data_IF_062504907413
#
_entry.id   IF_062504907413
#
_cell.length_a   1.000
_cell.length_b   1.000
_cell.length_c   1.000
_cell.angle_alpha   90.00
_cell.angle_beta   90.00
_cell.angle_gamma   90.00
#
_symmetry.space_group_name_H-M   'P 1'
#
loop_
_entity.id
_entity.type
_entity.pdbx_description
1 polymer ?
#
# COMPACT_ATOMS: atom_id res chain seq x y z
N UNK A 1 -55.80 28.64 -1.18
CA UNK A 1 -54.43 29.22 -1.65
C UNK A 1 -54.05 29.06 -0.47
N UNK A 2 -52.66 28.59 -0.14
CA UNK A 2 -51.53 28.08 -1.03
C UNK A 2 -50.77 27.17 -0.41
N UNK A 3 -50.31 26.45 -0.87
CA UNK A 3 -49.21 25.84 -1.12
C UNK A 3 -47.95 26.28 -0.52
N UNK A 4 -46.89 25.30 0.51
CA UNK A 4 -45.54 25.27 0.18
C UNK A 4 -45.07 24.47 1.33
N UNK A 5 -44.76 23.38 1.57
CA UNK A 5 -43.74 22.59 1.25
C UNK A 5 -42.34 23.27 1.71
N UNK A 6 -41.25 22.09 1.79
CA UNK A 6 -40.16 21.95 1.97
C UNK A 6 -39.48 22.93 3.50
N UNK A 7 -38.46 22.08 4.21
CA UNK A 7 -37.59 21.07 3.80
C UNK A 7 -37.53 20.20 4.93
N UNK A 8 -37.21 18.95 5.16
CA UNK A 8 -37.15 17.83 6.03
C UNK A 8 -35.41 17.99 5.86
N UNK A 9 -35.00 19.01 6.45
CA UNK A 9 -33.04 18.83 5.79
C UNK A 9 -32.23 16.80 6.95
N UNK A 10 -32.73 16.16 5.89
CA UNK A 10 -32.55 14.82 6.35
C UNK A 10 -31.15 14.96 5.86
N UNK A 11 -30.07 15.79 6.77
CA UNK A 11 -28.30 15.51 7.22
C UNK A 11 -28.03 13.98 6.68
N UNK A 12 -27.95 13.60 5.15
CA UNK A 12 -27.29 12.65 5.02
C UNK A 12 -25.93 12.74 5.60
N UNK A 13 -25.49 12.23 6.69
CA UNK A 13 -24.49 11.80 7.46
C UNK A 13 -23.67 10.86 6.36
N UNK A 14 -23.15 11.20 5.91
CA UNK A 14 -21.77 10.45 4.73
C UNK A 14 -21.27 10.13 5.72
N UNK A 15 -21.79 8.65 5.96
CA UNK A 15 -21.18 7.86 6.96
C UNK A 15 -19.29 7.93 6.15
N UNK A 16 -18.99 8.51 7.28
CA UNK A 16 -17.41 8.74 6.46
C UNK A 16 -16.51 7.54 7.30
N UNK A 17 -16.36 6.55 6.09
CA UNK A 17 -15.99 5.40 6.54
C UNK A 17 -14.48 5.28 7.61
N UNK A 18 -14.41 5.49 8.46
CA UNK A 18 -13.45 6.14 9.35
C UNK A 18 -11.68 5.11 8.84
N UNK A 19 -10.64 5.75 8.42
CA UNK A 19 -9.73 5.08 7.74
C UNK A 19 -8.85 4.21 9.02
N UNK A 20 -9.33 2.72 8.87
CA UNK A 20 -9.26 1.26 9.99
C UNK A 20 -7.31 1.62 10.09
N UNK A 21 -6.65 2.18 9.54
CA UNK A 21 -5.14 2.41 9.51
C UNK A 21 -4.48 3.06 8.78
N UNK A 22 -3.60 3.63 9.32
CA UNK A 22 -2.63 4.19 8.15
C UNK A 22 -1.35 4.55 8.82
N UNK A 23 -0.46 5.20 7.76
CA UNK A 23 0.79 5.24 8.53
C UNK A 23 1.25 6.94 7.46
N UNK A 24 2.26 7.75 8.55
CA UNK A 24 2.59 8.78 8.22
C UNK A 24 3.86 9.05 8.26
N UNK A 25 4.45 9.46 7.12
CA UNK A 25 5.78 9.49 6.58
C UNK A 25 5.85 11.24 6.49
N UNK A 26 7.43 11.28 6.93
CA UNK A 26 8.01 12.86 6.80
C UNK A 26 8.15 12.81 5.02
N UNK A 27 7.56 13.98 4.30
CA UNK A 27 8.24 14.42 2.98
C UNK A 27 9.31 14.19 2.60
N UNK A 28 9.80 15.53 3.30
CA UNK A 28 11.33 15.11 3.68
C UNK A 28 12.54 14.42 3.62
N UNK A 29 11.85 13.36 3.98
CA UNK A 29 12.65 12.15 4.25
C UNK A 29 12.38 11.22 2.60
N UNK A 30 11.48 11.03 2.37
CA UNK A 30 11.31 10.46 0.97
C UNK A 30 12.05 10.62 -0.24
N UNK A 31 12.07 9.87 -0.85
CA UNK A 31 13.04 9.99 -1.88
C UNK A 31 12.26 9.49 -3.20
N UNK A 32 11.57 8.81 -3.28
CA UNK A 32 10.37 7.77 -4.40
C UNK A 32 9.39 7.23 -3.54
N UNK A 33 8.49 7.18 -4.25
CA UNK A 33 7.09 6.24 -4.08
C UNK A 33 7.37 5.53 -5.12
N UNK A 34 6.85 4.28 -5.52
CA UNK A 34 6.53 3.02 -6.29
C UNK A 34 6.03 2.55 -6.33
N UNK A 35 4.98 3.17 -7.32
CA UNK A 35 3.90 2.61 -7.22
C UNK A 35 3.01 1.54 -8.89
N UNK A 36 3.63 -0.30 -8.39
CA UNK A 36 3.76 -0.93 -9.80
C UNK A 36 2.15 -1.46 -10.18
N UNK A 37 1.05 -1.13 -9.55
CA UNK A 37 -0.27 -1.17 -9.82
C UNK A 37 -0.72 0.02 -10.66
N UNK A 38 -1.93 0.07 -11.55
CA UNK A 38 -3.02 1.25 -11.84
C UNK A 38 -2.99 2.02 -10.82
N UNK A 39 -2.70 3.45 -10.39
CA UNK A 39 -3.61 4.25 -9.99
C UNK A 39 -3.86 5.46 -10.77
N UNK A 40 -4.86 6.72 -9.76
CA UNK A 40 -4.90 8.33 -10.41
C UNK A 40 -4.52 8.85 -9.69
N UNK A 41 -4.07 9.94 -10.02
CA UNK A 41 -3.67 10.82 -9.44
C UNK A 41 -4.34 12.41 -9.62
N UNK A 42 -4.71 12.99 -8.31
CA UNK A 42 -5.54 14.35 -8.58
C UNK A 42 -4.45 15.24 -7.50
N UNK A 43 -3.98 16.62 -8.26
CA UNK A 43 -3.29 17.48 -7.73
C UNK A 43 -4.61 18.61 -6.34
N UNK A 44 -4.00 18.37 -5.40
CA UNK A 44 -5.25 19.52 -4.14
C UNK A 44 -3.74 20.75 -4.30
N UNK A 45 -4.60 21.57 -3.76
CA UNK A 45 -4.27 22.73 -3.13
C UNK A 45 -2.75 22.91 -2.57
N UNK A 46 -2.33 21.64 -1.50
CA UNK A 46 -1.59 21.69 -0.50
C UNK A 46 -0.70 19.75 -1.18
N UNK A 47 -1.02 19.79 -2.19
CA UNK A 47 0.23 18.71 -2.69
C UNK A 47 -0.82 17.95 -3.62
N UNK A 48 -0.96 16.13 -3.18
CA UNK A 48 -1.91 15.38 -4.38
C UNK A 48 -2.22 14.21 -3.43
N UNK A 49 -3.28 13.98 -4.13
CA UNK A 49 -3.85 12.68 -3.60
C UNK A 49 -4.01 11.41 -5.13
N UNK A 50 -3.54 10.36 -4.29
CA UNK A 50 -3.30 8.66 -5.51
C UNK A 50 -4.50 8.14 -4.80
N UNK A 51 -5.63 7.44 -5.67
CA UNK A 51 -6.27 6.58 -5.74
C UNK A 51 -5.56 5.48 -6.07
N UNK A 52 -5.22 4.41 -5.10
CA UNK A 52 -4.86 3.09 -5.68
C UNK A 52 -6.73 2.07 -6.26
N UNK A 53 -5.90 2.08 -7.43
CA UNK A 53 -7.09 1.09 -8.60
C UNK A 53 -6.97 -0.05 -8.84
N UNK A 54 -6.10 -0.83 -8.13
CA UNK A 54 -5.47 -2.18 -7.93
C UNK A 54 -5.00 -2.78 -6.84
N UNK A 55 -5.00 -4.00 -6.08
CA UNK A 55 -4.12 -4.75 -5.21
C UNK A 55 -2.58 -4.65 -5.57
N UNK A 56 -1.85 -4.39 -4.70
CA UNK A 56 -0.10 -4.38 -4.71
C UNK A 56 0.42 -3.97 -3.88
N UNK A 57 1.65 -4.21 -4.11
CA UNK A 57 2.87 -3.59 -3.08
C UNK A 57 3.66 -2.01 -3.26
N UNK A 58 3.23 -1.11 -2.57
CA UNK A 58 4.03 0.23 -2.83
C UNK A 58 5.34 0.21 -1.62
N UNK A 59 6.00 0.59 -2.44
CA UNK A 59 7.46 0.80 -1.61
C UNK A 59 8.00 2.23 -1.48
N UNK A 60 8.15 2.62 -0.70
CA UNK A 60 8.56 4.34 -0.57
C UNK A 60 10.41 3.97 -0.17
N UNK A 61 10.98 4.52 -0.54
CA UNK A 61 12.52 4.72 -0.66
C UNK A 61 12.43 6.18 0.11
N UNK A 62 13.55 6.00 1.29
CA UNK A 62 14.08 7.29 1.78
C UNK A 62 15.45 8.07 1.82
N UNK A 63 15.45 8.85 1.38
CA UNK A 63 16.74 10.11 0.96
C UNK A 63 18.11 9.55 1.76
N UNK A 64 18.04 9.17 3.07
CA UNK A 64 19.20 8.79 3.81
C UNK A 64 19.33 7.84 4.25
N UNK A 65 18.65 6.73 3.68
CA UNK A 65 18.78 5.07 4.08
C UNK A 65 18.63 4.44 2.73
N UNK A 66 19.44 3.26 3.18
CA UNK A 66 18.86 2.16 2.40
C UNK A 66 17.74 1.35 2.30
N UNK A 67 17.46 1.64 4.17
CA UNK A 67 16.19 1.71 4.43
C UNK A 67 14.43 1.68 3.46
N UNK A 68 13.72 0.37 2.92
CA UNK A 68 12.89 1.09 2.19
C UNK A 68 11.34 0.30 3.32
N UNK A 69 10.11 1.36 2.82
CA UNK A 69 8.78 0.81 3.37
C UNK A 69 8.00 0.08 2.64
N UNK A 70 7.68 -0.94 2.62
CA UNK A 70 7.35 -1.58 1.96
C UNK A 70 5.74 -2.20 2.33
N UNK A 71 4.49 -1.92 1.77
CA UNK A 71 3.37 -1.76 2.68
C UNK A 71 2.17 -2.61 1.34
N UNK A 72 1.26 -3.05 1.91
CA UNK A 72 0.44 -3.95 0.54
C UNK A 72 -0.91 -2.94 0.88
N UNK A 73 -1.11 -2.60 -0.22
CA UNK A 73 -2.35 -1.60 -0.76
C UNK A 73 -3.58 -2.28 -1.60
N UNK A 74 -4.79 -2.09 -0.96
CA UNK A 74 -5.85 -2.22 -2.21
C UNK A 74 -6.49 -1.46 -2.77
N UNK A 75 -7.37 -1.54 -3.74
CA UNK A 75 -8.21 -1.63 -4.61
C UNK A 75 -8.87 -0.26 -3.44
N UNK A 76 -9.35 0.95 -3.88
CA UNK A 76 -9.85 1.99 -2.65
C UNK A 76 -9.08 2.49 -1.97
N UNK A 77 -7.09 1.94 -1.77
CA UNK A 77 -6.92 2.80 -0.59
C UNK A 77 -6.60 4.19 -1.54
N UNK A 78 -5.89 4.76 -0.13
CA UNK A 78 -5.00 6.46 -0.71
C UNK A 78 -3.67 6.98 -0.03
N UNK A 79 -3.22 7.45 -1.04
CA UNK A 79 -1.74 7.82 -0.81
C UNK A 79 -1.89 9.46 -0.97
N UNK A 80 -1.79 10.35 0.24
CA UNK A 80 -2.08 11.94 0.20
C UNK A 80 -0.65 12.25 0.55
N UNK A 81 -0.08 13.39 0.23
CA UNK A 81 0.95 14.32 0.11
C UNK A 81 -0.61 15.37 0.64
N UNK A 82 0.19 16.27 2.00
CA UNK A 82 -0.07 17.50 2.71
C UNK A 82 0.68 17.98 3.26
N UNK A 83 1.34 18.59 2.65
CA UNK A 83 2.57 19.65 2.68
C UNK A 83 3.56 18.61 3.01
N UNK A 84 4.00 18.94 4.19
CA UNK A 84 5.13 18.20 4.47
C UNK A 84 4.70 16.75 5.06
N UNK A 85 3.75 16.49 5.01
CA UNK A 85 3.66 15.13 5.44
C UNK A 85 2.92 14.13 3.86
N UNK A 86 3.14 12.70 3.99
CA UNK A 86 2.58 11.83 3.43
C UNK A 86 1.42 11.04 4.37
N UNK A 87 0.62 10.73 4.01
CA UNK A 87 -0.52 9.81 4.66
C UNK A 87 -0.64 8.67 3.88
N UNK A 88 -0.53 7.39 3.99
CA UNK A 88 -0.93 6.09 3.65
C UNK A 88 -2.26 6.04 4.24
N UNK A 89 -3.25 5.51 3.34
CA UNK A 89 -4.57 5.36 4.64
C UNK A 89 -5.17 4.09 3.82
N UNK A 90 -5.61 3.20 4.69
CA UNK A 90 -6.08 1.76 4.16
C UNK A 90 -7.47 1.75 4.71
N UNK A 91 -8.59 1.01 3.71
CA UNK A 91 -10.04 1.61 3.60
C UNK A 91 -10.10 -0.25 4.01
N UNK A 92 -9.80 -0.85 4.13
CA UNK A 92 -10.22 -2.28 4.54
C UNK A 92 -9.66 -2.34 5.92
N UNK A 93 -10.07 -3.33 6.36
CA UNK A 93 -9.62 -4.42 7.63
C UNK A 93 -8.39 -4.50 7.50
N UNK A 94 -7.64 -5.16 8.43
CA UNK A 94 -6.17 -5.55 8.53
C UNK A 94 -5.78 -6.83 8.09
N UNK A 95 -6.80 -7.42 8.34
CA UNK A 95 -6.96 -9.19 7.84
C UNK A 95 -7.13 -9.16 6.64
N UNK A 96 -7.86 -7.84 5.86
CA UNK A 96 -7.92 -8.15 4.18
C UNK A 96 -6.19 -8.34 3.92
N UNK A 97 -5.47 -7.03 3.95
CA UNK A 97 -3.94 -7.35 4.16
C UNK A 97 -3.00 -8.41 4.34
N UNK A 98 -3.47 -8.82 5.36
CA UNK A 98 -2.65 -10.05 5.83
C UNK A 98 -2.48 -11.50 4.60
N UNK A 99 -3.13 -11.39 3.74
CA UNK A 99 -3.32 -12.57 2.44
C UNK A 99 -2.30 -11.86 1.52
N UNK A 100 -1.51 -10.49 1.14
CA UNK A 100 -0.83 -10.43 0.82
C UNK A 100 0.17 -10.40 1.27
N UNK A 101 0.43 -10.18 2.54
CA UNK A 101 1.87 -10.83 2.82
C UNK A 101 2.52 -11.85 2.30
N UNK A 102 2.93 -11.79 0.93
CA UNK A 102 3.60 -13.17 0.53
C UNK A 102 4.75 -13.73 1.31
N UNK A 103 4.51 -14.90 1.22
CA UNK A 103 5.57 -15.82 2.24
C UNK A 103 6.64 -15.27 1.18
N UNK A 104 8.28 -15.01 2.27
CA UNK A 104 9.14 -14.02 1.99
C UNK A 104 9.92 -15.55 0.83
N UNK A 105 10.73 -15.14 0.01
CA UNK A 105 10.85 -16.76 -0.32
C UNK A 105 12.28 -17.11 0.52
N UNK A 106 12.60 -16.36 2.02
CA UNK A 106 13.15 -17.20 2.46
C UNK A 106 12.57 -18.04 3.44
N UNK A 107 10.76 -18.98 3.53
CA UNK A 107 10.28 -19.52 3.72
C UNK A 107 10.51 -20.81 2.39
N UNK A 108 11.77 -21.40 2.29
CA UNK A 108 12.13 -22.14 1.50
C UNK A 108 11.31 -23.41 2.30
N UNK A 109 10.38 -24.26 1.55
CA UNK A 109 9.92 -25.10 1.39
C UNK A 109 10.90 -26.17 2.20
N UNK A 110 10.43 -27.43 3.01
CA UNK A 110 11.49 -28.39 3.30
C UNK A 110 12.00 -29.08 2.37
N UNK A 111 10.60 -29.16 0.90
CA UNK A 111 11.21 -30.06 0.06
C UNK A 111 12.53 -29.52 -1.06
N UNK A 112 12.11 -28.15 -1.29
CA UNK A 112 13.07 -27.14 -1.43
C UNK A 112 14.75 -27.25 -1.07
N UNK A 113 14.69 -26.91 0.02
CA UNK A 113 15.92 -27.45 0.38
C UNK A 113 16.76 -28.80 0.66
N UNK A 114 15.75 -29.70 0.68
CA UNK A 114 16.36 -31.26 -0.05
C UNK A 114 17.25 -31.47 -1.49
N UNK A 115 15.89 -30.26 -2.41
CA UNK A 115 16.20 -30.64 -3.71
C UNK A 115 17.61 -29.99 -3.98
N UNK A 116 17.90 -28.86 -3.18
CA UNK A 116 19.17 -28.34 -3.36
C UNK A 116 20.73 -28.79 -3.14
N UNK A 117 20.25 -29.54 -2.12
CA UNK A 117 21.71 -30.76 -1.45
C UNK A 117 22.19 -31.52 -2.76
N UNK A 118 21.09 -32.09 -3.50
CA UNK A 118 21.47 -32.93 -4.34
C UNK A 118 22.35 -32.14 -5.92
N UNK A 119 22.93 -31.17 -5.84
CA UNK A 119 23.35 -30.24 -7.21
C UNK A 119 25.40 -30.23 -6.80
N UNK A 120 25.08 -30.49 -5.68
CA UNK A 120 26.34 -29.85 -5.26
C UNK A 120 27.59 -31.24 -5.08
N UNK A 121 27.14 -32.46 -5.12
CA UNK A 121 27.94 -33.32 -4.72
C UNK A 121 28.27 -34.09 -6.55
N UNK A 122 28.73 -33.42 -7.42
CA UNK A 122 29.04 -34.30 -8.99
C UNK A 122 29.59 -33.04 -9.52
N UNK A 123 30.93 -32.84 -8.88
CA UNK A 123 32.01 -32.37 -9.82
C UNK A 123 33.13 -33.44 -9.39
N UNK A 124 33.31 -33.50 -11.10
CA UNK A 124 34.27 -34.63 -11.28
C UNK A 124 35.93 -34.40 -11.33
N UNK A 125 36.21 -35.00 -10.83
CA UNK A 125 38.46 -35.00 -11.15
C UNK A 125 38.37 -34.84 -12.29
N UNK A 126 39.23 -34.65 -12.94
CA UNK A 126 39.61 -34.93 -14.15
C UNK A 126 41.37 -35.51 -14.03
N UNK A 127 41.82 -36.64 -14.85
CA UNK A 127 43.31 -37.46 -14.86
C UNK A 127 44.05 -35.93 -15.72
#
# INVERSE_FOLDING_TARGET
>A
MTEENLMEETTEETEQDTPESGVILNFQQVQSIDIPQAFDRVNTENGWTINILGSGRVIVNFITSMRKLETPLMAGDIIERDGDNIVIIRNQPVEAYKTQRGTTSLARTREELLSSESQIGRQAVPD
#
